data_IF_046239297165
#
_entry.id   IF_046239297165
#
_cell.length_a   1.000
_cell.length_b   1.000
_cell.length_c   1.000
_cell.angle_alpha   90.00
_cell.angle_beta   90.00
_cell.angle_gamma   90.00
#
_symmetry.space_group_name_H-M   'P 1'
#
loop_
_entity.id
_entity.type
_entity.pdbx_description
1 polymer ?
#
# COMPACT_ATOMS: atom_id res chain seq x y z
N UNK A 1 -12.79 9.74 6.03
CA UNK A 1 -11.50 10.98 6.18
C UNK A 1 -10.57 10.77 5.64
N UNK A 2 -9.64 9.50 5.29
CA UNK A 2 -8.89 9.16 5.16
C UNK A 2 -8.57 8.78 3.46
N UNK A 3 -9.57 8.43 2.68
CA UNK A 3 -10.18 8.35 1.22
C UNK A 3 -10.06 9.85 1.01
N UNK A 4 -10.53 10.76 1.39
CA UNK A 4 -10.53 12.39 1.04
C UNK A 4 -9.22 12.46 1.11
N UNK A 5 -8.64 12.95 2.20
CA UNK A 5 -7.06 13.28 2.36
C UNK A 5 -6.25 12.66 1.47
N UNK A 6 -5.98 11.22 1.31
CA UNK A 6 -5.29 10.80 0.31
C UNK A 6 -4.90 10.82 -0.76
N UNK A 7 -5.91 11.46 -1.81
CA UNK A 7 -5.91 11.88 -2.90
C UNK A 7 -4.89 13.29 -2.76
N UNK A 8 -4.93 14.38 -1.67
CA UNK A 8 -4.45 15.48 -1.43
C UNK A 8 -5.81 16.32 -0.84
N UNK A 9 -7.25 15.87 -0.22
CA UNK A 9 -7.69 17.12 0.15
C UNK A 9 -7.26 17.42 1.52
N UNK A 10 -8.06 18.65 1.90
CA UNK A 10 -7.51 19.23 3.25
C UNK A 10 -8.86 18.42 4.29
N UNK A 11 -8.19 18.43 5.84
CA UNK A 11 -9.05 18.07 6.39
C UNK A 11 -9.18 18.95 8.08
N UNK A 12 -8.47 20.11 8.17
CA UNK A 12 -7.97 21.01 8.78
C UNK A 12 -7.73 22.46 8.85
N UNK A 13 -7.51 22.69 8.19
CA UNK A 13 -6.98 23.80 7.62
C UNK A 13 -7.69 24.93 6.60
N UNK A 14 -8.04 26.16 7.23
CA UNK A 14 -8.89 26.57 6.27
C UNK A 14 -8.05 27.38 5.03
N UNK A 15 -9.06 27.97 3.40
CA UNK A 15 -7.75 28.37 2.63
C UNK A 15 -6.58 27.13 2.11
N UNK A 16 -7.22 26.03 2.30
CA UNK A 16 -6.38 25.33 1.36
C UNK A 16 -6.71 24.76 -0.25
N UNK A 17 -5.43 24.64 -0.73
CA UNK A 17 -5.88 24.40 -1.69
C UNK A 17 -5.16 22.89 -2.12
N UNK A 18 -6.21 22.30 -3.37
CA UNK A 18 -6.48 20.97 -2.77
C UNK A 18 -6.29 20.03 -4.83
N UNK A 19 -5.99 18.79 -4.71
CA UNK A 19 -5.74 18.22 -6.47
C UNK A 19 -6.75 18.20 -6.89
N UNK A 20 -6.95 18.78 -8.10
CA UNK A 20 -7.81 17.71 -9.06
C UNK A 20 -8.68 16.45 -8.78
N UNK A 21 -9.91 15.93 -8.17
CA UNK A 21 -10.26 14.60 -7.91
C UNK A 21 -10.04 13.74 -9.58
N UNK A 22 -10.43 14.39 -10.38
CA UNK A 22 -9.64 12.97 -11.66
C UNK A 22 -8.83 12.92 -12.29
N UNK A 23 -7.67 13.99 -11.34
CA UNK A 23 -6.43 13.95 -11.61
C UNK A 23 -5.82 12.92 -10.54
N UNK A 24 -6.38 11.99 -9.73
CA UNK A 24 -5.91 11.39 -8.59
C UNK A 24 -6.93 10.23 -7.94
N UNK A 25 -7.83 10.13 -9.03
CA UNK A 25 -8.96 9.40 -9.17
C UNK A 25 -8.74 7.53 -8.94
N UNK A 26 -7.21 7.04 -9.18
CA UNK A 26 -6.71 5.83 -8.61
C UNK A 26 -5.85 5.61 -7.13
N UNK A 27 -6.32 7.45 -6.83
CA UNK A 27 -5.53 7.23 -5.12
C UNK A 27 -7.01 6.30 -4.22
N UNK A 28 -6.30 5.57 -3.48
CA UNK A 28 -6.97 5.23 -2.58
C UNK A 28 -7.01 4.43 -1.32
N UNK A 29 -7.35 3.84 -0.25
CA UNK A 29 -6.55 3.25 1.13
C UNK A 29 -8.06 2.46 1.60
N UNK A 30 -7.43 0.65 1.82
CA UNK A 30 -8.39 0.04 1.71
C UNK A 30 -7.53 -0.77 2.96
N UNK A 31 -8.17 -1.48 3.57
CA UNK A 31 -8.15 -2.45 4.85
C UNK A 31 -8.15 -4.10 4.41
N UNK A 32 -6.77 -4.94 5.38
CA UNK A 32 -7.67 -6.40 5.38
C UNK A 32 -7.24 -6.52 6.68
N UNK A 33 -7.50 -7.39 7.18
CA UNK A 33 -7.54 -7.93 8.85
C UNK A 33 -7.49 -9.43 8.20
N UNK A 34 -7.04 -10.43 9.62
CA UNK A 34 -6.87 -11.53 9.84
C UNK A 34 -8.45 -12.20 10.43
N UNK A 35 -8.93 -11.23 11.56
CA UNK A 35 -10.26 -11.46 12.60
C UNK A 35 -11.36 -10.93 11.48
N UNK A 36 -12.02 -12.18 11.18
CA UNK A 36 -13.39 -11.92 10.79
C UNK A 36 -14.41 -11.11 11.53
N UNK A 37 -14.22 -10.98 12.90
CA UNK A 37 -15.58 -9.99 13.27
C UNK A 37 -14.90 -8.68 13.46
N UNK A 38 -13.81 -8.24 13.30
CA UNK A 38 -13.49 -6.55 12.74
C UNK A 38 -13.66 -6.64 11.38
N UNK A 39 -13.31 -7.59 10.36
CA UNK A 39 -13.56 -7.13 8.99
C UNK A 39 -15.68 -7.04 8.79
N UNK A 40 -15.90 -8.04 9.41
CA UNK A 40 -17.28 -7.84 9.63
C UNK A 40 -17.88 -6.27 9.58
N UNK A 41 -17.48 -5.84 10.53
CA UNK A 41 -17.61 -4.37 11.04
C UNK A 41 -17.18 -3.16 10.27
N UNK A 42 -16.30 -3.53 9.19
CA UNK A 42 -15.94 -2.58 8.36
C UNK A 42 -16.74 -2.37 6.99
N UNK A 43 -17.10 -1.34 6.84
CA UNK A 43 -17.99 -1.06 5.37
C UNK A 43 -17.11 -1.44 4.31
N UNK A 44 -17.99 -2.23 3.83
CA UNK A 44 -17.52 -3.26 2.29
C UNK A 44 -16.35 -2.47 1.16
N UNK A 45 -16.72 -0.87 1.38
CA UNK A 45 -15.94 -0.36 0.37
C UNK A 45 -14.72 0.10 0.86
N UNK A 46 -14.21 -0.60 2.04
CA UNK A 46 -13.06 -0.18 2.19
C UNK A 46 -12.04 -1.24 2.70
N UNK A 47 -12.98 -2.70 2.73
CA UNK A 47 -12.40 -3.70 3.11
C UNK A 47 -11.69 -4.71 1.65
N UNK A 48 -10.42 -4.84 1.64
CA UNK A 48 -9.69 -6.07 0.99
C UNK A 48 -10.43 -7.51 1.56
N UNK A 49 -11.81 -8.02 1.48
CA UNK A 49 -12.28 -9.06 1.83
C UNK A 49 -11.10 -10.45 1.41
N UNK A 50 -10.61 -11.12 2.42
CA UNK A 50 -9.77 -12.02 2.28
C UNK A 50 -10.65 -13.56 1.59
N UNK A 51 -11.69 -13.74 2.27
CA UNK A 51 -12.50 -14.83 1.69
C UNK A 51 -13.21 -15.03 0.30
N UNK A 52 -13.49 -13.68 0.14
CA UNK A 52 -14.18 -13.25 -1.24
C UNK A 52 -12.56 -12.74 -2.50
N UNK A 53 -11.83 -12.83 -1.80
CA UNK A 53 -10.33 -12.64 -3.04
C UNK A 53 -9.34 -14.17 -3.31
N UNK A 54 -9.33 -14.92 -2.04
CA UNK A 54 -8.41 -16.49 -2.35
C UNK A 54 -9.27 -17.30 -2.18
N UNK A 55 -9.18 -18.38 -2.80
CA UNK A 55 -9.80 -19.86 -2.08
C UNK A 55 -9.34 -20.02 -0.84
N UNK A 56 -10.80 -20.49 -0.26
CA UNK A 56 -10.54 -21.00 1.03
C UNK A 56 -9.32 -21.74 1.65
N UNK A 57 -8.55 -22.01 1.23
CA UNK A 57 -7.44 -22.44 1.93
C UNK A 57 -6.29 -21.73 2.22
N UNK A 58 -6.45 -21.19 1.10
CA UNK A 58 -5.17 -19.68 1.14
C UNK A 58 -5.95 -18.51 1.52
N UNK A 59 -7.00 -18.38 2.02
CA UNK A 59 -7.71 -17.88 2.80
C UNK A 59 -7.76 -17.39 4.37
N UNK A 60 -7.69 -18.99 4.90
CA UNK A 60 -7.83 -19.45 5.93
C UNK A 60 -6.33 -19.49 6.46
N UNK A 61 -5.36 -19.84 5.89
CA UNK A 61 -3.55 -19.67 5.79
C UNK A 61 -3.51 -18.00 6.00
N UNK A 62 -3.84 -17.01 5.07
CA UNK A 62 -3.73 -15.85 5.20
C UNK A 62 -3.95 -15.13 6.30
N UNK A 63 -5.35 -15.04 6.91
CA UNK A 63 -5.94 -15.21 8.09
C UNK A 63 -5.11 -15.51 9.39
N UNK A 64 -4.78 -16.78 9.27
CA UNK A 64 -3.98 -17.29 10.36
C UNK A 64 -2.58 -16.49 10.22
N UNK A 65 -2.04 -16.06 9.37
CA UNK A 65 -0.66 -15.41 9.08
C UNK A 65 -0.61 -13.75 9.86
N UNK A 66 -1.87 -13.35 9.28
CA UNK A 66 -2.24 -11.82 9.25
C UNK A 66 -2.81 -11.98 11.19
N UNK A 67 -3.46 -13.05 11.57
CA UNK A 67 -4.21 -13.14 12.97
C UNK A 67 -4.88 -11.64 13.42
N UNK A 68 -5.34 -11.19 14.65
CA UNK A 68 -5.65 -9.75 14.57
C UNK A 68 -5.16 -8.67 14.33
N UNK A 69 -3.84 -8.50 14.07
CA UNK A 69 -3.60 -7.36 13.05
C UNK A 69 -4.84 -6.85 12.07
N UNK A 70 -4.58 -5.42 11.89
CA UNK A 70 -5.33 -4.81 10.48
C UNK A 70 -4.18 -4.13 9.68
N UNK A 71 -4.22 -3.99 8.61
CA UNK A 71 -2.98 -3.37 7.96
C UNK A 71 -3.67 -2.66 6.71
N UNK A 72 -3.58 -1.49 6.20
CA UNK A 72 -3.70 -0.37 6.00
C UNK A 72 -3.01 -0.72 3.87
N UNK A 73 -3.79 -0.91 3.26
CA UNK A 73 -3.15 -1.22 1.78
C UNK A 73 -3.30 0.52 1.04
N UNK A 74 -2.10 1.19 0.79
CA UNK A 74 -2.32 2.53 0.36
C UNK A 74 -2.00 2.53 -0.95
N UNK A 75 -2.49 3.40 -1.69
CA UNK A 75 -1.99 3.06 -3.25
C UNK A 75 -2.05 5.33 -2.92
N UNK A 76 -1.16 5.68 -3.67
CA UNK A 76 -0.84 6.91 -3.99
C UNK A 76 -1.00 7.83 -5.07
N UNK A 77 -1.43 8.49 -5.80
CA UNK A 77 -1.91 8.48 -6.90
C UNK A 77 -0.69 8.57 -8.20
N UNK A 78 -1.34 7.91 -9.27
CA UNK A 78 -0.13 7.27 -10.41
C UNK A 78 0.24 8.71 -10.83
N UNK A 79 0.15 9.94 -10.88
CA UNK A 79 0.75 11.32 -11.58
C UNK A 79 1.31 11.39 -10.15
N UNK A 80 1.76 11.41 -9.11
CA UNK A 80 2.58 11.86 -8.52
C UNK A 80 3.67 10.87 -8.29
N UNK A 81 3.71 9.28 -8.54
CA UNK A 81 4.64 8.48 -8.48
C UNK A 81 5.44 8.56 -9.77
N UNK A 82 4.70 9.17 -10.98
CA UNK A 82 5.22 9.50 -11.60
C UNK A 82 6.43 10.85 -11.96
N UNK A 83 5.73 11.80 -11.51
CA UNK A 83 6.26 13.29 -11.38
C UNK A 83 7.46 12.96 -10.83
N UNK A 84 7.63 12.36 -9.42
CA UNK A 84 8.51 11.86 -8.09
C UNK A 84 9.01 10.46 -8.47
N UNK A 85 9.36 10.02 -7.62
CA UNK A 85 10.33 8.58 -7.00
C UNK A 85 9.47 7.97 -6.19
N UNK A 86 9.75 6.56 -5.93
CA UNK A 86 8.90 5.29 -5.39
C UNK A 86 9.55 5.87 -4.08
N UNK A 87 10.63 6.80 -3.54
CA UNK A 87 10.67 6.62 -2.14
C UNK A 87 9.41 7.63 -2.07
N UNK A 88 8.82 8.95 -2.53
CA UNK A 88 7.59 9.53 -2.07
C UNK A 88 6.20 8.75 -1.45
N UNK A 89 6.68 7.67 -2.16
CA UNK A 89 5.09 6.55 -1.63
C UNK A 89 4.79 6.72 -0.15
N UNK A 90 5.99 5.69 0.63
CA UNK A 90 5.64 5.65 2.11
C UNK A 90 5.34 7.44 2.86
N UNK A 91 6.02 8.45 2.15
CA UNK A 91 6.10 9.86 2.92
C UNK A 91 4.59 10.30 2.60
N UNK A 92 4.02 10.28 1.42
CA UNK A 92 3.20 10.71 1.11
C UNK A 92 1.61 10.08 2.22
N UNK A 93 1.89 8.79 2.01
CA UNK A 93 0.99 7.56 2.69
C UNK A 93 0.86 8.28 4.00
N UNK A 94 2.29 8.61 4.72
CA UNK A 94 2.23 9.08 6.41
C UNK A 94 1.74 10.00 6.68
N UNK A 95 2.01 11.37 5.59
CA UNK A 95 1.46 12.46 5.74
C UNK A 95 -0.19 12.73 5.91
N UNK A 96 -0.79 12.00 4.90
CA UNK A 96 -2.16 11.95 4.54
C UNK A 96 -3.04 11.10 5.95
N UNK A 97 -2.01 9.78 6.33
CA UNK A 97 -2.88 8.93 7.29
C UNK A 97 -2.60 9.84 8.56
N UNK A 98 -1.74 10.81 8.93
CA UNK A 98 -1.80 11.71 10.33
C UNK A 98 -3.01 12.76 10.05
N UNK A 99 -2.65 13.53 9.06
CA UNK A 99 -3.73 14.35 9.06
C UNK A 99 -5.43 13.83 9.07
N UNK A 100 -5.53 12.67 8.77
CA UNK A 100 -6.63 11.69 8.72
C UNK A 100 -6.85 11.26 10.52
N UNK A 101 -6.03 10.94 11.24
CA UNK A 101 -6.52 10.58 12.62
C UNK A 101 -6.40 12.00 13.28
N UNK A 102 -5.65 13.04 13.26
CA UNK A 102 -6.00 14.33 13.69
C UNK A 102 -7.86 14.86 13.30
N UNK A 103 -8.03 14.51 11.96
CA UNK A 103 -9.77 14.98 11.61
C UNK A 103 -10.40 13.52 12.20
N UNK A 104 -10.09 12.67 12.16
CA UNK A 104 -11.12 11.33 12.63
C UNK A 104 -11.28 11.26 13.70
N UNK A 105 -10.02 11.63 14.88
CA UNK A 105 -10.10 11.36 16.15
C UNK A 105 -10.21 12.13 17.10
N UNK A 106 -10.27 13.73 16.63
CA UNK A 106 -10.77 15.08 17.25
C UNK A 106 -9.04 15.09 18.24
N UNK A 107 -8.03 14.95 17.20
CA UNK A 107 -6.89 15.16 18.14
C UNK A 107 -6.28 16.97 17.84
N UNK A 108 -5.24 17.08 18.74
CA UNK A 108 -4.88 18.67 18.66
C UNK A 108 -4.17 18.43 17.25
N UNK A 109 -4.54 19.53 16.37
CA UNK A 109 -3.27 19.40 15.46
C UNK A 109 -1.86 19.89 15.57
N UNK A 110 -0.90 19.13 15.96
CA UNK A 110 0.37 19.27 16.47
C UNK A 110 0.94 18.91 17.84
N UNK A 111 0.27 18.10 18.54
CA UNK A 111 0.62 17.67 19.72
C UNK A 111 1.50 16.41 19.71
N UNK A 112 2.17 16.01 20.95
CA UNK A 112 3.45 15.37 20.50
C UNK A 112 3.20 13.93 20.16
N UNK A 113 1.48 13.54 20.42
CA UNK A 113 1.64 12.18 20.07
C UNK A 113 1.13 12.53 18.53
N UNK A 114 0.98 12.90 18.02
CA UNK A 114 0.85 12.98 16.47
C UNK A 114 2.66 12.56 15.68
N UNK A 115 3.54 12.82 16.52
CA UNK A 115 4.85 12.36 15.90
C UNK A 115 4.97 11.08 16.49
N UNK A 116 4.40 10.23 17.39
CA UNK A 116 4.42 8.82 17.66
C UNK A 116 3.49 7.98 16.17
N UNK A 117 2.36 8.83 15.71
CA UNK A 117 1.62 8.60 14.65
C UNK A 117 3.07 8.51 13.10
N UNK A 118 3.67 9.51 13.05
CA UNK A 118 4.62 9.65 12.05
C UNK A 118 5.52 8.39 11.98
N UNK A 119 6.02 8.46 13.55
CA UNK A 119 7.08 7.23 13.56
C UNK A 119 6.29 5.78 13.13
N UNK A 120 5.20 5.56 13.34
CA UNK A 120 4.43 4.46 13.33
C UNK A 120 4.32 4.61 11.62
N UNK A 121 3.79 5.14 11.39
CA UNK A 121 3.18 5.14 9.53
C UNK A 121 4.68 5.24 8.61
N UNK A 122 5.74 5.78 8.92
CA UNK A 122 7.23 5.59 7.95
C UNK A 122 7.93 4.79 8.86
N UNK A 123 8.27 3.79 9.23
CA UNK A 123 9.22 3.04 10.34
C UNK A 123 8.63 2.00 11.12
N UNK A 124 7.73 2.08 11.98
CA UNK A 124 7.75 0.96 12.64
C UNK A 124 6.46 -0.23 12.24
N UNK A 125 5.34 0.57 11.63
CA UNK A 125 4.23 -0.42 10.76
C UNK A 125 4.37 -0.16 9.36
N UNK A 126 5.37 0.27 9.00
CA UNK A 126 5.23 0.17 7.35
C UNK A 126 5.97 -0.83 6.49
N UNK A 127 5.27 -1.29 5.68
CA UNK A 127 5.44 -2.25 5.01
C UNK A 127 6.37 -1.29 3.51
N UNK A 128 7.19 -1.37 2.88
CA UNK A 128 7.74 -0.83 1.68
C UNK A 128 7.83 -2.06 0.98
N UNK A 129 7.52 -1.58 -0.76
CA UNK A 129 7.72 -2.78 -1.49
C UNK A 129 8.95 -3.45 -1.45
N UNK A 130 9.80 -2.58 -1.56
CA UNK A 130 11.50 -2.59 -2.07
C UNK A 130 12.29 -1.93 -0.95
N UNK A 131 13.22 -2.38 -0.26
CA UNK A 131 14.30 -1.86 0.23
C UNK A 131 15.29 -0.63 -0.08
N UNK A 132 15.84 0.46 -0.06
CA UNK A 132 16.68 1.24 -0.25
C UNK A 132 18.11 0.73 -1.12
N UNK A 133 18.50 0.93 -2.19
CA UNK A 133 19.78 0.79 -2.46
C UNK A 133 20.88 1.56 -2.62
N UNK A 134 22.17 0.26 -2.14
CA UNK A 134 23.54 1.00 -1.90
C UNK A 134 23.99 2.39 -2.85
N UNK A 135 24.99 3.23 -2.53
CA UNK A 135 25.41 4.46 -3.09
C UNK A 135 25.60 4.17 -4.79
N UNK A 136 26.41 2.88 -5.01
CA UNK A 136 26.66 2.84 -6.24
C UNK A 136 25.56 2.76 -7.21
N UNK A 137 24.36 2.26 -6.58
CA UNK A 137 23.25 2.17 -8.17
C UNK A 137 21.72 3.35 -7.19
N UNK A 138 22.73 4.13 -6.34
CA UNK A 138 21.30 5.20 -5.37
C UNK A 138 19.84 5.01 -5.87
N UNK A 139 19.53 4.73 -5.14
CA UNK A 139 17.18 4.80 -5.32
C UNK A 139 16.85 4.69 -3.72
N UNK A 140 15.98 5.59 -3.76
CA UNK A 140 15.11 5.28 -2.42
C UNK A 140 14.28 3.82 -2.48
N UNK A 141 13.60 3.67 -1.44
CA UNK A 141 12.59 2.27 -1.62
C UNK A 141 11.57 2.60 -2.48
N UNK A 142 10.34 1.61 -2.91
CA UNK A 142 9.90 1.12 -3.58
C UNK A 142 10.42 1.68 -5.16
N UNK A 143 12.01 1.22 -5.12
CA UNK A 143 12.25 0.82 -7.06
C UNK A 143 12.63 -0.54 -6.89
N UNK A 144 12.31 -0.90 -8.36
CA UNK A 144 12.17 -2.02 -8.71
C UNK A 144 13.95 -2.61 -8.37
N UNK A 145 14.74 -2.33 -8.24
CA UNK A 145 15.94 -3.08 -8.00
C UNK A 145 16.39 -3.46 -6.16
N UNK A 146 15.37 -3.08 -5.62
CA UNK A 146 15.45 -3.69 -4.01
C UNK A 146 14.23 -4.56 -3.79
N UNK A 147 12.97 -4.67 -4.37
CA UNK A 147 12.11 -6.09 -4.67
C UNK A 147 13.18 -7.01 -4.68
N UNK A 148 12.57 -7.77 -3.65
CA UNK A 148 12.50 -9.18 -3.63
C UNK A 148 12.18 -10.32 -4.15
N UNK A 149 12.69 -10.96 -4.58
CA UNK A 149 12.05 -12.01 -6.12
C UNK A 149 10.49 -12.73 -4.91
N UNK A 150 10.59 -12.96 -3.74
CA UNK A 150 9.55 -13.45 -3.13
C UNK A 150 8.28 -12.48 -3.34
N UNK A 151 8.82 -11.71 -2.62
CA UNK A 151 7.64 -10.32 -2.69
C UNK A 151 7.12 -9.83 -4.19
N UNK A 152 7.99 -9.98 -5.07
CA UNK A 152 7.62 -9.94 -6.71
C UNK A 152 6.88 -11.27 -6.92
N UNK A 153 7.04 -12.26 -6.22
CA UNK A 153 5.99 -13.76 -6.93
C UNK A 153 4.34 -13.45 -6.01
N UNK A 154 4.60 -12.79 -4.92
CA UNK A 154 3.47 -12.33 -4.19
C UNK A 154 2.43 -11.32 -4.41
N UNK A 155 3.56 -10.33 -5.20
CA UNK A 155 2.82 -9.15 -6.02
C UNK A 155 1.07 -9.88 -7.15
N UNK A 156 2.35 -10.61 -7.94
CA UNK A 156 1.50 -11.40 -8.81
C UNK A 156 0.08 -12.38 -8.23
N UNK A 157 -0.97 -12.14 -9.00
CA UNK A 157 -2.15 -12.42 -8.39
C UNK A 157 -2.36 -14.13 -8.62
N UNK A 158 -2.00 -14.14 -10.12
CA UNK A 158 -2.10 -15.50 -10.53
C UNK A 158 -2.41 -17.14 -9.89
N UNK A 159 -1.74 -16.85 -8.60
CA UNK A 159 -1.89 -18.36 -7.74
C UNK A 159 -3.29 -18.55 -7.14
N UNK A 160 -3.96 -17.10 -6.86
CA UNK A 160 -4.92 -17.48 -6.41
C UNK A 160 -6.40 -17.62 -7.25
N UNK A 161 -5.62 -17.26 -8.27
CA UNK A 161 -7.02 -17.12 -9.53
C UNK A 161 -7.01 -18.82 -10.74
N UNK A 162 -5.10 -19.27 -9.91
CA UNK A 162 -5.11 -20.54 -10.93
C UNK A 162 -4.71 -21.48 -9.98
N UNK A 163 -5.38 -21.81 -9.29
CA UNK A 163 -4.93 -22.31 -7.64
C UNK A 163 -4.06 -24.12 -8.00
N UNK A 164 -4.68 -24.56 -8.89
CA UNK A 164 -4.74 -26.28 -9.81
C UNK A 164 -3.31 -25.60 -10.95
N UNK A 165 -3.24 -24.53 -11.34
CA UNK A 165 -2.20 -24.77 -12.31
C UNK A 165 -1.10 -23.97 -12.07
N UNK A 166 -0.05 -24.76 -11.12
CA UNK A 166 1.38 -24.21 -10.81
C UNK A 166 2.33 -23.88 -12.05
N UNK A 167 1.95 -24.31 -13.24
CA UNK A 167 3.11 -23.93 -14.65
C UNK A 167 2.61 -22.47 -14.81
N UNK A 168 0.93 -21.91 -14.89
CA UNK A 168 0.49 -20.80 -15.19
C UNK A 168 0.94 -19.93 -13.70
N UNK A 169 0.67 -20.27 -12.92
CA UNK A 169 1.01 -19.40 -11.80
C UNK A 169 2.25 -18.82 -11.91
N UNK A 170 3.21 -19.76 -12.11
CA UNK A 170 4.77 -19.05 -12.04
C UNK A 170 5.09 -18.91 -13.54
N UNK A 171 4.03 -18.89 -14.77
CA UNK A 171 4.60 -18.18 -15.65
C UNK A 171 4.60 -16.94 -15.99
N UNK A 172 3.07 -16.45 -15.68
CA UNK A 172 2.95 -15.34 -14.98
C UNK A 172 3.87 -14.09 -14.27
N UNK A 173 4.24 -14.85 -12.89
CA UNK A 173 5.62 -14.49 -12.54
C UNK A 173 6.14 -14.33 -13.16
N UNK A 174 7.40 -15.09 -14.31
CA UNK A 174 8.48 -14.53 -15.05
C UNK A 174 7.68 -13.61 -15.74
N UNK A 175 6.09 -13.97 -16.60
CA UNK A 175 6.11 -12.76 -17.55
C UNK A 175 6.29 -10.95 -17.20
N UNK A 176 5.45 -11.12 -15.84
CA UNK A 176 5.71 -9.94 -15.34
C UNK A 176 7.27 -9.52 -14.82
N UNK A 177 7.95 -10.27 -14.66
CA UNK A 177 9.54 -10.38 -13.92
C UNK A 177 10.07 -10.02 -14.98
N UNK A 178 10.36 -10.66 -16.42
CA UNK A 178 10.56 -10.19 -16.99
C UNK A 178 10.63 -8.72 -17.74
N UNK A 179 9.53 -7.85 -17.57
CA UNK A 179 9.02 -7.11 -17.85
C UNK A 179 9.69 -5.93 -17.08
N UNK A 180 9.77 -6.04 -15.67
CA UNK A 180 9.75 -4.52 -14.53
C UNK A 180 11.37 -5.56 -14.54
N UNK A 181 12.09 -6.24 -14.36
CA UNK A 181 13.18 -6.22 -14.11
C UNK A 181 14.13 -6.14 -15.50
N UNK A 182 14.11 -6.54 -16.66
CA UNK A 182 14.91 -6.77 -17.42
C UNK A 182 14.88 -5.32 -18.25
N UNK A 183 13.47 -5.11 -18.56
CA UNK A 183 13.35 -3.80 -19.55
C UNK A 183 13.34 -2.98 -19.09
N UNK A 184 12.37 -2.90 -17.72
CA UNK A 184 12.05 -1.75 -16.60
C UNK A 184 13.45 -1.49 -16.04
N UNK A 185 14.26 -2.27 -15.12
CA UNK A 185 14.84 -1.62 -14.35
C UNK A 185 16.18 -2.19 -14.95
N UNK A 186 16.77 -3.20 -15.52
CA UNK A 186 18.15 -3.41 -15.85
C UNK A 186 18.27 -2.35 -17.57
N UNK A 187 16.99 -1.80 -18.25
CA UNK A 187 17.14 -1.39 -19.37
C UNK A 187 16.67 -0.34 -19.50
N UNK A 188 16.40 0.64 -18.64
CA UNK A 188 16.14 1.65 -18.57
C UNK A 188 16.64 2.71 -17.25
#
# INVERSE_FOLDING_TARGET
VLNHAMPGGAVVQEHMVETHPSLVDDCYVKIFTGDDETADDIEPQFLLNLDKLFPAKSAAALKAAVGKSMFQAVHIPTTVSRTCDGGTTSRWSAMQIGMSFIGAYHMCAGEAAVADLAFAAKHAGVIQMADILPARRARGPNEPGGIKFGHFGDMIQADRKYPNDPVKATLEVVGAGAMLFDQIWLGS
#
